data_IF_563733287627
#
_entry.id   IF_563733287627
#
_cell.length_a   1.000
_cell.length_b   1.000
_cell.length_c   1.000
_cell.angle_alpha   90.00
_cell.angle_beta   90.00
_cell.angle_gamma   90.00
#
_symmetry.space_group_name_H-M   'P 1'
#
loop_
_entity.id
_entity.type
_entity.pdbx_description
1 polymer ?
#
# COMPACT_ATOMS: atom_id res chain seq x y z
N UNK A 1 -26.19 14.02 13.82
CA UNK A 1 -24.53 14.34 14.40
C UNK A 1 -24.06 15.09 13.24
N UNK A 2 -23.35 16.00 13.98
CA UNK A 2 -22.42 17.67 13.40
C UNK A 2 -21.29 16.88 13.36
N UNK A 3 -20.80 15.98 11.97
CA UNK A 3 -19.70 15.55 11.61
C UNK A 3 -18.42 16.69 12.16
N UNK A 4 -17.46 16.27 12.42
CA UNK A 4 -16.04 17.06 12.82
C UNK A 4 -15.63 17.62 11.30
N UNK A 5 -14.61 18.48 11.47
CA UNK A 5 -14.04 18.96 10.32
C UNK A 5 -13.23 17.86 10.02
N UNK A 6 -13.06 17.10 10.98
CA UNK A 6 -11.76 15.91 10.58
C UNK A 6 -12.59 15.02 9.77
N UNK A 7 -13.59 14.44 10.10
CA UNK A 7 -14.37 13.71 9.57
C UNK A 7 -14.91 14.31 8.01
N UNK A 8 -15.12 15.73 8.01
CA UNK A 8 -15.70 16.24 6.75
C UNK A 8 -14.07 16.37 5.80
N UNK A 9 -12.83 16.49 6.41
CA UNK A 9 -11.93 16.43 5.00
C UNK A 9 -11.83 14.42 4.54
N UNK A 10 -11.97 14.17 5.61
CA UNK A 10 -12.00 12.44 5.57
C UNK A 10 -12.82 11.77 4.44
N UNK A 11 -14.32 12.36 4.49
CA UNK A 11 -15.11 12.37 3.18
C UNK A 11 -14.68 12.90 2.08
N UNK A 12 -14.13 13.70 1.62
CA UNK A 12 -13.95 14.34 0.48
C UNK A 12 -12.84 13.73 0.07
N UNK A 13 -11.83 13.71 1.30
CA UNK A 13 -10.37 13.14 0.57
C UNK A 13 -10.70 11.48 -0.04
N UNK A 14 -11.67 10.94 0.56
CA UNK A 14 -11.74 9.39 0.51
C UNK A 14 -12.66 9.10 -0.59
N UNK A 15 -13.53 10.37 -0.63
CA UNK A 15 -14.50 9.91 -2.25
C UNK A 15 -13.51 10.37 -3.25
N UNK A 16 -11.95 11.15 -3.41
CA UNK A 16 -11.84 11.64 -4.20
C UNK A 16 -10.92 10.26 -4.68
N UNK A 17 -10.06 9.66 -3.79
CA UNK A 17 -9.24 8.41 -3.37
C UNK A 17 -9.92 7.11 -4.39
N UNK A 18 -11.30 7.22 -3.93
CA UNK A 18 -12.23 6.12 -4.83
C UNK A 18 -12.21 6.55 -6.29
N UNK A 19 -12.27 7.41 -6.80
CA UNK A 19 -12.64 7.85 -8.19
C UNK A 19 -11.03 7.47 -8.16
N UNK A 20 -9.84 7.93 -7.89
CA UNK A 20 -8.75 7.91 -8.00
C UNK A 20 -7.91 6.17 -8.16
N UNK A 21 -8.58 5.10 -8.71
CA UNK A 21 -8.23 3.64 -8.88
C UNK A 21 -6.91 3.71 -9.03
N UNK A 22 -6.62 4.49 -10.22
CA UNK A 22 -5.44 4.07 -10.97
C UNK A 22 -4.08 4.63 -9.91
N UNK A 23 -4.26 5.68 -9.40
CA UNK A 23 -3.07 6.17 -8.60
C UNK A 23 -2.79 5.40 -7.34
N UNK A 24 -3.86 4.35 -7.07
CA UNK A 24 -3.70 3.57 -5.59
C UNK A 24 -3.35 2.68 -6.32
N UNK A 25 -3.34 1.88 -7.46
CA UNK A 25 -2.52 0.68 -7.70
C UNK A 25 -0.61 1.10 -8.00
N UNK A 26 -0.65 2.50 -8.73
CA UNK A 26 0.46 2.73 -9.07
C UNK A 26 1.37 2.90 -7.76
N UNK A 27 0.54 3.53 -6.69
CA UNK A 27 1.41 3.51 -5.55
C UNK A 27 1.95 2.44 -5.06
N UNK A 28 0.91 1.23 -5.00
CA UNK A 28 1.26 -0.25 -4.50
C UNK A 28 2.46 -0.65 -5.34
N UNK A 29 2.69 -0.69 -6.78
CA UNK A 29 3.30 -1.07 -7.48
C UNK A 29 4.90 -0.22 -7.08
N UNK A 30 5.05 0.79 -6.67
CA UNK A 30 6.07 1.71 -6.18
C UNK A 30 6.70 1.59 -4.93
N UNK A 31 5.78 1.31 -3.71
CA UNK A 31 6.41 0.75 -2.55
C UNK A 31 6.75 -0.46 -2.71
N UNK A 32 6.04 -1.46 -3.61
CA UNK A 32 7.01 -3.09 -3.35
C UNK A 32 8.32 -2.66 -4.49
N UNK A 33 8.49 -2.06 -5.36
CA UNK A 33 9.64 -1.69 -5.76
C UNK A 33 10.74 -1.21 -4.69
N UNK A 34 10.05 -0.30 -4.37
CA UNK A 34 10.95 0.66 -3.30
C UNK A 34 11.49 -0.79 -1.71
N UNK A 35 10.95 -1.56 -1.62
CA UNK A 35 10.74 -1.84 -0.30
C UNK A 35 11.76 -3.60 -1.19
N UNK A 36 11.28 -3.74 -2.17
CA UNK A 36 12.88 -4.91 -3.01
C UNK A 36 14.02 -4.15 -3.16
N UNK A 37 14.06 -2.89 -3.40
CA UNK A 37 15.68 -2.27 -3.37
C UNK A 37 16.06 -2.16 -2.11
N UNK A 38 15.09 -1.39 -1.25
CA UNK A 38 15.72 -1.09 0.34
C UNK A 38 16.32 -2.53 0.79
N UNK A 39 15.27 -3.94 0.99
CA UNK A 39 16.11 -5.12 1.20
C UNK A 39 17.19 -5.63 0.18
N UNK A 40 17.60 -5.31 -0.84
CA UNK A 40 18.49 -6.09 -1.43
C UNK A 40 19.69 -5.14 -0.82
N UNK A 41 19.74 -3.41 -0.66
CA UNK A 41 20.53 -3.14 -0.26
C UNK A 41 20.87 -3.42 1.00
N UNK A 42 20.09 -3.47 1.86
CA UNK A 42 19.90 -4.43 3.52
C UNK A 42 20.51 -5.41 3.60
N UNK A 43 20.15 -6.01 2.38
CA UNK A 43 20.84 -8.07 2.91
C UNK A 43 22.14 -8.09 2.54
N UNK A 44 22.65 -7.39 1.03
CA UNK A 44 23.91 -7.13 0.48
C UNK A 44 24.69 -6.86 1.73
N UNK A 45 24.27 -5.68 2.16
CA UNK A 45 25.49 -4.99 3.38
C UNK A 45 25.50 -6.41 4.58
N UNK A 46 24.84 -7.00 4.76
CA UNK A 46 24.69 -7.86 5.97
C UNK A 46 25.46 -9.66 5.60
N UNK A 47 25.08 -9.96 4.06
CA UNK A 47 25.17 -11.43 4.62
C UNK A 47 26.30 -11.34 2.83
N UNK A 48 26.97 -10.20 2.84
CA UNK A 48 28.12 -10.20 1.67
C UNK A 48 27.62 -10.90 0.53
N UNK A 49 26.40 -11.31 0.86
CA UNK A 49 25.68 -13.16 -0.90
C UNK A 49 25.75 -12.26 -1.40
N UNK A 50 25.82 -12.14 -2.68
CA UNK A 50 25.27 -12.14 -4.53
C UNK A 50 23.60 -12.90 -4.18
N UNK A 51 22.95 -12.26 -3.84
CA UNK A 51 21.61 -12.85 -4.55
C UNK A 51 21.53 -12.84 -5.87
N UNK A 52 21.15 -13.90 -6.40
CA UNK A 52 21.22 -14.17 -7.80
C UNK A 52 19.17 -14.02 -8.37
N UNK A 53 19.07 -13.73 -9.62
CA UNK A 53 17.84 -13.33 -10.05
C UNK A 53 16.86 -13.62 -9.79
N UNK A 54 16.73 -15.38 -8.94
CA UNK A 54 15.35 -16.03 -8.92
C UNK A 54 14.68 -15.53 -7.45
N UNK A 55 15.91 -15.71 -6.55
CA UNK A 55 15.30 -14.68 -5.46
C UNK A 55 14.70 -13.88 -5.15
N UNK A 56 15.39 -12.51 -6.32
CA UNK A 56 14.86 -11.25 -6.16
C UNK A 56 13.47 -10.97 -6.63
N UNK A 57 13.17 -12.09 -7.34
CA UNK A 57 11.70 -12.22 -8.00
C UNK A 57 11.01 -13.18 -7.14
N UNK A 58 11.37 -14.24 -5.96
CA UNK A 58 10.31 -14.81 -5.15
C UNK A 58 10.17 -13.76 -4.18
N UNK A 59 11.11 -13.21 -3.51
CA UNK A 59 11.11 -11.83 -2.91
C UNK A 59 9.75 -10.69 -3.57
N UNK A 60 10.27 -10.35 -4.35
CA UNK A 60 9.32 -9.57 -5.29
C UNK A 60 8.45 -9.75 -5.44
N UNK A 61 7.41 -11.11 -5.85
CA UNK A 61 6.11 -11.40 -5.65
C UNK A 61 5.81 -11.48 -4.21
N UNK A 62 6.36 -12.25 -3.04
CA UNK A 62 5.90 -11.95 -2.12
C UNK A 62 5.50 -10.28 -1.63
N UNK A 63 6.63 -9.71 -1.50
CA UNK A 63 6.27 -8.27 -1.52
C UNK A 63 5.23 -7.52 -2.16
N UNK A 64 4.80 -8.10 -3.37
CA UNK A 64 3.87 -7.19 -4.34
C UNK A 64 2.05 -8.02 -3.82
N UNK A 65 2.49 -9.52 -3.24
CA UNK A 65 1.10 -9.98 -2.79
C UNK A 65 0.70 -9.38 -1.35
N UNK A 66 2.41 -9.23 -0.61
CA UNK A 66 1.55 -8.88 1.00
C UNK A 66 1.21 -7.27 0.99
N UNK A 67 1.94 -6.40 -0.11
CA UNK A 67 1.88 -4.79 -0.66
C UNK A 67 0.53 -4.66 -0.85
N UNK A 68 0.01 -5.70 -1.55
CA UNK A 68 -1.85 -5.72 -2.25
C UNK A 68 -2.57 -6.44 -1.03
N UNK A 69 -2.88 -7.01 -0.54
CA UNK A 69 -3.10 -7.83 1.03
C UNK A 69 -3.25 -6.57 2.03
N UNK A 70 -1.96 -5.91 2.03
CA UNK A 70 -2.07 -4.53 2.89
C UNK A 70 -3.36 -3.42 2.70
N UNK A 71 -2.48 -3.25 1.32
CA UNK A 71 -3.72 -2.12 0.96
C UNK A 71 -5.07 -2.13 0.18
N UNK A 72 -5.56 -4.04 0.05
CA UNK A 72 -6.63 -4.33 0.23
C UNK A 72 -7.20 -4.21 1.72
N UNK A 73 -6.93 -4.29 2.94
CA UNK A 73 -6.96 -4.36 4.18
C UNK A 73 -7.66 -2.95 4.62
N UNK A 74 -6.33 -2.09 3.84
CA UNK A 74 -6.57 -0.78 4.35
C UNK A 74 -7.77 0.24 3.44
N UNK A 75 -7.93 -0.55 2.35
CA UNK A 75 -8.98 0.20 1.83
C UNK A 75 -10.35 -0.11 2.27
N UNK A 76 -10.35 -1.58 2.53
CA UNK A 76 -11.84 -1.83 2.99
C UNK A 76 -12.08 -1.18 4.84
N UNK A 77 -11.16 -1.14 5.67
CA UNK A 77 -10.94 -0.31 6.65
C UNK A 77 -11.55 1.30 6.43
N UNK A 78 -10.74 1.94 5.41
CA UNK A 78 -11.52 2.91 5.19
C UNK A 78 -13.16 3.20 4.60
N UNK A 79 -13.14 2.17 3.97
CA UNK A 79 -15.01 2.20 3.48
C UNK A 79 -15.09 2.18 4.47
N UNK A 80 -15.23 0.73 5.64
CA UNK A 80 -16.60 0.79 6.83
C UNK A 80 -15.87 2.07 7.32
N UNK A 81 -15.46 2.79 7.66
CA UNK A 81 -15.32 4.22 8.02
C UNK A 81 -16.49 5.08 7.49
N UNK A 82 -16.07 5.04 5.90
CA UNK A 82 -16.92 6.42 5.37
C UNK A 82 -18.20 6.12 5.13
N UNK A 83 -18.52 4.66 5.24
CA UNK A 83 -20.35 4.20 5.70
C UNK A 83 -20.71 4.13 6.77
N UNK A 84 -19.71 4.58 7.59
CA UNK A 84 -20.19 4.85 8.98
C UNK A 84 -20.94 6.41 9.20
N UNK A 85 -19.88 7.15 8.88
CA UNK A 85 -19.83 8.65 8.70
C UNK A 85 -20.29 9.30 7.61
N UNK A 86 -21.25 8.80 6.35
CA UNK A 86 -21.73 9.12 5.79
C UNK A 86 -22.78 7.63 4.95
N UNK A 87 -23.87 7.54 6.02
CA UNK A 87 -25.20 6.54 6.20
C UNK A 87 -25.88 6.86 4.89
#
# INVERSE_FOLDING_TARGET
>A
MRLSEKDRKFLKTWEQKRNSKFQYALGIVLQILLFAITYKVALSYVTTAMFGPDDLIQFGLLGLILGLVIAFLKYKRNEKRYQKLNP
#
